data_IF_532423301672
#
_entry.id   IF_532423301672
#
_cell.length_a   1.000
_cell.length_b   1.000
_cell.length_c   1.000
_cell.angle_alpha   90.00
_cell.angle_beta   90.00
_cell.angle_gamma   90.00
#
_symmetry.space_group_name_H-M   'P 1'
#
loop_
_entity.id
_entity.type
_entity.pdbx_description
1 polymer ?
#
# COMPACT_ATOMS: atom_id res chain seq x y z
N UNK A 1 10.67 -20.71 -14.33
CA UNK A 1 10.15 -20.00 -12.98
C UNK A 1 8.94 -18.98 -13.55
N UNK A 2 7.97 -19.45 -12.55
CA UNK A 2 6.60 -18.68 -13.09
C UNK A 2 6.22 -17.24 -12.69
N UNK A 3 6.21 -16.37 -13.85
CA UNK A 3 6.14 -15.15 -13.93
C UNK A 3 4.56 -14.81 -13.80
N UNK A 4 4.43 -13.95 -12.28
CA UNK A 4 3.04 -13.23 -12.06
C UNK A 4 2.90 -12.41 -12.55
N UNK A 5 1.64 -12.15 -13.55
CA UNK A 5 1.29 -10.86 -14.45
C UNK A 5 0.91 -9.67 -14.20
N UNK A 6 0.36 -9.66 -12.29
CA UNK A 6 0.08 -8.42 -11.74
C UNK A 6 1.51 -7.62 -11.23
N UNK A 7 2.79 -8.39 -11.30
CA UNK A 7 3.73 -7.73 -10.65
C UNK A 7 4.29 -7.00 -11.59
N UNK A 8 4.67 -8.15 -12.85
CA UNK A 8 5.14 -7.42 -13.95
C UNK A 8 3.87 -6.09 -14.68
N UNK A 9 2.63 -6.10 -14.71
CA UNK A 9 2.19 -4.72 -14.82
C UNK A 9 2.23 -3.78 -13.68
N UNK A 10 2.41 -3.81 -12.25
CA UNK A 10 2.99 -3.57 -11.19
C UNK A 10 1.67 -2.62 -10.16
N UNK A 11 0.63 -4.07 -10.31
CA UNK A 11 -0.97 -3.85 -9.77
C UNK A 11 -1.10 -4.44 -8.52
N UNK A 12 -2.18 -4.46 -7.81
CA UNK A 12 -2.74 -5.68 -7.00
C UNK A 12 -2.81 -7.00 -7.83
N UNK A 13 -3.27 -8.14 -7.07
CA UNK A 13 -3.94 -9.04 -7.38
C UNK A 13 -5.10 -9.16 -6.99
N UNK A 14 -6.02 -9.14 -8.26
CA UNK A 14 -7.69 -9.61 -8.63
C UNK A 14 -7.58 -7.82 -9.16
N UNK A 15 -6.86 -6.68 -9.67
CA UNK A 15 -7.42 -5.33 -9.93
C UNK A 15 -7.85 -5.51 -11.76
N UNK A 16 -8.74 -4.64 -11.61
CA UNK A 16 -9.73 -4.65 -12.69
C UNK A 16 -8.94 -4.44 -14.06
N UNK A 17 -9.38 -5.27 -14.88
CA UNK A 17 -9.37 -5.02 -16.38
C UNK A 17 -8.57 -3.57 -16.43
N UNK A 18 -9.27 -2.23 -16.45
CA UNK A 18 -9.36 -0.57 -16.74
C UNK A 18 -8.04 -0.63 -15.72
N UNK A 19 -7.78 -0.77 -14.41
CA UNK A 19 -6.74 -0.64 -13.68
C UNK A 19 -5.32 -1.46 -14.17
N UNK A 20 -5.41 -2.51 -14.40
CA UNK A 20 -4.31 -2.98 -15.59
C UNK A 20 -3.79 -2.45 -16.51
N UNK A 21 -4.40 -1.69 -17.65
CA UNK A 21 -4.70 -0.80 -18.58
C UNK A 21 -3.95 -0.04 -18.49
N UNK A 22 -4.55 0.58 -17.35
CA UNK A 22 -3.68 2.13 -16.70
C UNK A 22 -2.25 2.27 -16.33
N UNK A 23 -1.92 1.20 -15.52
CA UNK A 23 -1.03 0.43 -14.67
C UNK A 23 0.06 -0.14 -16.26
N UNK A 24 -0.58 -0.45 -16.97
CA UNK A 24 0.75 -0.97 -18.44
C UNK A 24 0.91 0.34 -19.19
N UNK A 25 0.15 1.13 -19.28
CA UNK A 25 0.53 2.40 -19.66
C UNK A 25 1.07 3.53 -19.12
N UNK A 26 1.39 3.47 -17.95
CA UNK A 26 2.77 3.37 -16.93
C UNK A 26 3.89 2.69 -16.72
N UNK A 27 3.42 1.91 -16.97
CA UNK A 27 5.00 0.87 -16.92
C UNK A 27 5.49 0.93 -18.56
N UNK A 28 4.80 0.99 -19.73
CA UNK A 28 5.49 0.91 -20.78
C UNK A 28 5.88 2.33 -20.94
N UNK A 29 5.87 3.74 -20.28
CA UNK A 29 5.78 4.78 -20.10
C UNK A 29 7.43 5.05 -19.54
N UNK A 30 7.25 4.14 -18.47
CA UNK A 30 8.62 3.80 -17.70
C UNK A 30 10.13 3.27 -18.31
N UNK A 31 9.60 1.66 -19.16
CA UNK A 31 10.35 1.06 -19.81
C UNK A 31 11.14 2.56 -20.90
N UNK A 32 10.44 2.86 -21.71
CA UNK A 32 10.80 3.93 -22.49
C UNK A 32 11.50 5.12 -22.03
N UNK A 33 11.39 5.47 -21.11
CA UNK A 33 12.20 6.25 -20.36
C UNK A 33 13.96 5.68 -19.80
N UNK A 34 13.83 4.95 -19.53
CA UNK A 34 15.02 3.93 -19.05
C UNK A 34 16.15 3.31 -19.73
N UNK A 35 16.71 4.10 -20.30
CA UNK A 35 17.78 3.44 -20.99
C UNK A 35 19.17 3.17 -20.38
N UNK A 36 19.56 3.72 -19.22
CA UNK A 36 21.23 3.68 -18.75
C UNK A 36 21.09 2.92 -17.43
N UNK A 37 20.37 2.92 -16.31
CA UNK A 37 20.80 2.34 -15.48
C UNK A 37 19.91 2.18 -14.59
N UNK A 38 18.76 1.49 -14.58
CA UNK A 38 17.61 0.66 -13.65
C UNK A 38 16.84 -0.24 -14.31
N UNK A 39 17.78 -1.61 -15.01
CA UNK A 39 17.20 -2.62 -15.45
C UNK A 39 15.91 -3.17 -15.12
N UNK A 40 14.84 -2.82 -15.79
CA UNK A 40 13.26 -3.57 -15.12
C UNK A 40 13.93 -4.69 -15.69
N UNK A 41 13.71 -6.46 -15.19
CA UNK A 41 13.83 -7.42 -15.73
C UNK A 41 12.92 -7.93 -16.73
N UNK A 42 11.76 -6.76 -17.18
CA UNK A 42 10.77 -6.81 -18.42
C UNK A 42 10.76 -6.42 -19.12
N UNK A 43 10.61 -7.02 -20.36
CA UNK A 43 10.74 -6.07 -21.75
C UNK A 43 9.11 -5.86 -22.06
N UNK A 44 8.88 -5.16 -22.91
CA UNK A 44 7.33 -4.24 -23.70
C UNK A 44 6.28 -5.66 -24.02
N UNK A 45 7.13 -6.61 -24.53
CA UNK A 45 6.36 -8.13 -24.89
C UNK A 45 5.89 -8.79 -23.46
N UNK A 46 6.81 -8.60 -22.04
CA UNK A 46 6.28 -9.20 -20.60
C UNK A 46 5.14 -8.11 -20.77
N UNK A 47 5.10 -7.09 -20.35
CA UNK A 47 4.09 -6.00 -20.37
C UNK A 47 2.27 -6.75 -20.83
N UNK A 48 2.99 -6.75 -22.17
CA UNK A 48 1.79 -7.12 -23.50
C UNK A 48 1.24 -8.36 -23.06
N UNK A 49 1.98 -9.23 -22.46
CA UNK A 49 1.89 -10.72 -22.56
C UNK A 49 1.02 -10.52 -20.84
N UNK A 50 1.64 -10.24 -20.07
CA UNK A 50 0.96 -9.94 -18.68
C UNK A 50 -0.01 -9.36 -18.24
N UNK A 51 -1.02 -8.33 -19.30
CA UNK A 51 -1.75 -7.39 -19.59
C UNK A 51 -3.47 -8.51 -20.21
N UNK A 52 -2.93 -9.40 -21.16
CA UNK A 52 -3.65 -10.09 -21.78
C UNK A 52 -3.99 -11.29 -20.74
N UNK A 53 -2.92 -11.89 -20.23
CA UNK A 53 -3.41 -12.79 -19.05
C UNK A 53 -4.16 -12.44 -17.92
N UNK A 54 -3.97 -11.48 -17.44
CA UNK A 54 -4.96 -10.80 -16.66
C UNK A 54 -6.37 -10.61 -16.70
N UNK A 55 -6.62 -9.85 -18.04
CA UNK A 55 -7.80 -9.52 -18.70
C UNK A 55 -8.45 -11.16 -19.36
N UNK A 56 -7.29 -12.14 -19.44
CA UNK A 56 -8.52 -13.68 -19.85
C UNK A 56 -8.84 -14.10 -18.12
N UNK A 57 -8.17 -13.77 -17.25
CA UNK A 57 -8.27 -14.19 -15.87
C UNK A 57 -9.60 -13.44 -15.26
N UNK A 58 -9.56 -12.32 -15.39
CA UNK A 58 -11.00 -11.22 -15.22
C UNK A 58 -12.12 -11.65 -15.61
N UNK A 59 -11.78 -12.39 -17.35
CA UNK A 59 -12.74 -12.81 -17.89
C UNK A 59 -13.31 -14.59 -17.96
N UNK A 60 -12.84 -15.19 -17.27
CA UNK A 60 -13.08 -16.41 -17.11
C UNK A 60 -12.68 -17.14 -15.92
N UNK A 61 -13.12 -16.38 -14.61
CA UNK A 61 -12.84 -16.33 -13.22
C UNK A 61 -12.43 -18.50 -12.87
N UNK A 62 -13.72 -18.97 -13.35
CA UNK A 62 -13.99 -20.66 -13.22
C UNK A 62 -12.86 -21.15 -13.89
N UNK A 63 -12.34 -20.43 -15.35
CA UNK A 63 -11.43 -22.01 -16.43
C UNK A 63 -10.15 -21.79 -15.29
N UNK A 64 -9.59 -20.89 -14.59
CA UNK A 64 -8.45 -20.76 -13.77
C UNK A 64 -9.01 -22.23 -12.62
N UNK A 65 -8.42 -23.39 -13.66
CA UNK A 65 -8.38 -24.63 -12.32
C UNK A 65 -7.00 -24.24 -11.18
N UNK A 66 -6.24 -23.43 -11.26
CA UNK A 66 -5.08 -23.02 -10.37
C UNK A 66 -5.55 -22.23 -9.04
N UNK A 67 -6.63 -21.31 -9.24
CA UNK A 67 -7.36 -20.53 -8.32
C UNK A 67 -7.74 -21.26 -7.09
N UNK A 68 -8.18 -22.76 -7.10
CA UNK A 68 -8.90 -22.99 -5.59
C UNK A 68 -8.19 -24.30 -5.46
N UNK A 69 -6.51 -24.63 -5.61
CA UNK A 69 -5.49 -25.27 -5.48
C UNK A 69 -5.34 -25.48 -3.62
N UNK A 70 -6.27 -26.19 -2.72
CA UNK A 70 -5.82 -26.00 -1.83
C UNK A 70 -4.26 -27.58 -1.96
N UNK A 71 -3.29 -26.90 -1.31
CA UNK A 71 -2.13 -28.06 -1.12
C UNK A 71 -2.44 -29.05 -0.61
N UNK A 72 -2.63 -30.26 -1.08
CA UNK A 72 -2.60 -31.59 -0.49
C UNK A 72 -1.64 -31.61 0.83
N UNK A 73 -0.83 -31.32 0.09
CA UNK A 73 0.04 -31.26 2.11
C UNK A 73 0.02 -30.33 3.26
N UNK A 74 -0.52 -30.63 3.96
CA UNK A 74 -1.05 -29.61 5.02
C UNK A 74 0.14 -28.56 5.64
N UNK A 75 1.73 -29.49 5.35
CA UNK A 75 2.20 -28.44 5.43
C UNK A 75 3.09 -27.26 4.66
N UNK A 76 2.29 -27.16 3.75
CA UNK A 76 2.42 -26.06 2.61
C UNK A 76 1.94 -24.90 3.21
N UNK A 77 1.27 -25.25 4.11
CA UNK A 77 0.53 -23.95 5.45
C UNK A 77 1.81 -23.51 6.27
N UNK A 78 2.14 -23.91 6.49
CA UNK A 78 3.77 -23.63 7.52
C UNK A 78 4.29 -22.83 7.17
N UNK A 79 3.97 -21.54 7.25
CA UNK A 79 4.69 -20.56 6.71
C UNK A 79 5.75 -20.09 7.77
N UNK A 80 7.17 -20.39 7.71
CA UNK A 80 8.24 -20.23 7.86
C UNK A 80 8.81 -18.53 8.14
N UNK A 81 9.47 -17.94 9.67
CA UNK A 81 9.23 -16.83 9.34
C UNK A 81 10.59 -16.27 8.16
N UNK A 82 11.75 -17.38 7.51
CA UNK A 82 12.19 -17.09 6.73
C UNK A 82 11.29 -17.45 5.00
N UNK A 83 10.88 -17.74 5.18
CA UNK A 83 10.38 -18.32 3.76
C UNK A 83 8.93 -17.40 3.10
N UNK A 84 9.26 -16.37 2.37
CA UNK A 84 8.82 -14.87 1.74
C UNK A 84 9.34 -14.12 0.78
N UNK A 85 8.82 -14.34 -0.46
CA UNK A 85 8.80 -12.85 -1.38
C UNK A 85 9.18 -12.11 -1.23
N UNK A 86 8.88 -11.23 0.12
CA UNK A 86 8.96 -10.16 0.80
C UNK A 86 9.66 -10.18 1.49
N UNK A 87 10.08 -11.37 2.21
CA UNK A 87 11.75 -11.05 3.03
C UNK A 87 12.76 -9.99 2.57
N UNK A 88 12.88 -8.95 1.95
CA UNK A 88 13.75 -8.29 1.22
C UNK A 88 14.83 -8.36 2.45
N UNK A 89 15.97 -8.06 2.73
CA UNK A 89 17.35 -7.96 3.63
C UNK A 89 16.98 -6.59 3.96
N UNK A 90 16.73 -5.99 5.06
CA UNK A 90 16.86 -4.51 5.62
C UNK A 90 18.29 -4.21 5.25
N UNK A 91 18.71 -3.40 4.10
CA UNK A 91 19.55 -2.43 3.76
C UNK A 91 19.62 -1.04 4.13
N UNK A 92 20.62 -1.26 5.37
CA UNK A 92 20.52 0.91 6.28
C UNK A 92 21.08 1.25 4.84
N UNK A 93 20.47 2.34 4.45
CA UNK A 93 20.53 3.37 4.02
C UNK A 93 21.62 4.11 4.49
N UNK A 94 22.90 4.58 3.78
CA UNK A 94 23.60 5.37 3.81
C UNK A 94 23.26 7.00 3.95
N UNK A 95 23.10 7.94 5.43
CA UNK A 95 22.93 9.03 5.54
C UNK A 95 23.04 9.61 4.66
N UNK A 96 21.99 10.74 3.47
CA UNK A 96 22.36 11.19 2.96
C UNK A 96 22.57 13.25 3.19
N UNK A 97 22.49 12.79 4.69
CA UNK A 97 22.39 14.33 5.42
C UNK A 97 24.04 14.62 6.01
N UNK A 98 24.59 15.63 5.89
CA UNK A 98 25.70 16.01 6.88
C UNK A 98 25.64 15.69 8.33
N UNK A 99 26.08 15.43 9.03
CA UNK A 99 26.03 15.67 10.46
C UNK A 99 25.91 17.02 11.08
N UNK A 100 24.79 16.98 12.03
CA UNK A 100 24.12 18.52 12.41
C UNK A 100 25.16 18.12 13.70
N UNK A 101 25.90 19.66 13.23
CA UNK A 101 26.67 20.43 14.40
C UNK A 101 25.65 20.19 15.99
N UNK A 102 27.03 20.50 16.97
CA UNK A 102 26.17 20.11 18.52
C UNK A 102 25.32 21.24 18.51
N UNK A 103 25.68 22.43 18.11
CA UNK A 103 25.26 23.66 18.75
C UNK A 103 23.51 23.76 17.60
N UNK A 104 23.46 23.56 16.29
CA UNK A 104 22.57 23.84 15.47
C UNK A 104 20.69 22.53 16.27
N UNK A 105 21.69 21.20 16.79
CA UNK A 105 21.04 20.07 17.21
C UNK A 105 20.36 20.57 18.52
N UNK A 106 21.01 21.60 19.36
CA UNK A 106 20.58 22.26 20.27
C UNK A 106 19.04 23.44 20.12
N UNK A 107 19.74 24.20 18.72
CA UNK A 107 18.88 25.23 18.54
C UNK A 107 17.50 24.08 17.88
N UNK A 108 17.80 23.37 17.72
CA UNK A 108 16.53 22.58 16.81
C UNK A 108 15.76 22.02 18.04
N UNK A 109 16.23 21.55 19.04
CA UNK A 109 15.83 21.26 20.16
C UNK A 109 15.28 21.93 21.29
N UNK A 110 15.47 23.28 21.08
CA UNK A 110 14.92 24.43 21.47
C UNK A 110 13.12 24.36 20.75
N UNK A 111 13.69 24.68 19.68
CA UNK A 111 12.48 25.03 18.78
C UNK A 111 11.27 23.87 18.98
N UNK A 112 11.63 22.80 18.94
CA UNK A 112 10.67 21.84 18.86
C UNK A 112 10.18 22.25 20.55
N UNK A 113 10.88 22.34 21.93
CA UNK A 113 9.88 22.41 23.35
C UNK A 113 9.07 23.81 23.07
N UNK A 114 9.65 24.86 22.40
CA UNK A 114 8.92 25.44 22.27
C UNK A 114 7.50 25.57 21.55
N UNK A 115 7.55 25.22 19.81
CA UNK A 115 6.57 24.94 19.22
C UNK A 115 5.42 23.53 19.90
N UNK A 116 6.05 22.44 20.63
CA UNK A 116 5.39 21.75 21.59
C UNK A 116 4.51 22.28 22.80
N UNK A 117 5.25 23.26 23.43
CA UNK A 117 4.45 23.90 24.57
C UNK A 117 3.02 24.99 23.74
N UNK A 118 3.69 25.75 22.70
CA UNK A 118 2.63 26.44 22.30
C UNK A 118 1.26 25.48 21.66
N UNK A 119 2.05 24.07 21.55
CA UNK A 119 0.49 24.26 20.98
C UNK A 119 0.15 22.83 21.66
N UNK A 120 0.29 22.78 23.29
CA UNK A 120 -0.51 21.92 24.14
C UNK A 120 -1.14 23.22 24.62
N UNK A 121 -0.57 24.83 25.05
CA UNK A 121 -1.30 25.66 25.39
C UNK A 121 -2.39 25.87 24.44
N UNK A 122 -2.00 26.19 23.33
CA UNK A 122 -3.30 26.28 22.42
C UNK A 122 -4.21 25.26 22.14
N UNK A 123 -4.28 23.78 23.10
CA UNK A 123 -5.21 22.46 22.94
C UNK A 123 -5.92 23.06 24.22
N UNK A 124 -5.21 23.87 25.11
CA UNK A 124 -5.71 24.12 26.78
C UNK A 124 -6.75 25.17 26.21
N UNK A 125 -6.84 26.04 25.69
CA UNK A 125 -8.33 27.06 25.37
C UNK A 125 -9.07 26.33 24.69
N UNK A 126 -9.12 25.32 23.91
CA UNK A 126 -9.89 24.74 23.33
C UNK A 126 -11.25 24.44 24.28
N UNK A 127 -12.68 24.39 24.57
CA UNK A 127 -13.19 23.49 25.94
C UNK A 127 -13.40 22.52 25.13
N UNK A 128 -13.40 21.21 25.34
CA UNK A 128 -13.83 19.92 25.57
C UNK A 128 -15.05 19.87 25.10
N UNK A 129 -16.00 20.36 23.57
CA UNK A 129 -17.16 20.50 23.50
C UNK A 129 -17.75 18.64 23.40
N UNK A 130 -17.69 18.02 24.41
CA UNK A 130 -18.20 16.91 25.10
C UNK A 130 -19.67 16.19 24.11
N UNK A 131 -19.90 16.67 22.56
CA UNK A 131 -21.31 16.29 21.94
C UNK A 131 -22.50 16.81 23.09
N UNK A 132 -22.56 17.60 22.22
CA UNK A 132 -24.14 18.78 22.14
C UNK A 132 -24.18 17.58 20.62
N UNK A 133 -24.81 16.45 21.07
CA UNK A 133 -25.83 15.73 20.06
C UNK A 133 -27.07 15.98 20.87
N UNK A 134 -27.66 17.14 19.67
CA UNK A 134 -29.50 17.37 20.42
C UNK A 134 -29.84 16.36 19.96
N UNK A 135 -29.75 15.74 20.66
CA UNK A 135 -31.13 14.46 21.42
C UNK A 135 -32.47 15.09 21.09
N UNK A 136 -33.27 15.42 19.74
CA UNK A 136 -34.34 15.56 19.64
C UNK A 136 -35.68 14.23 20.53
N UNK A 137 -35.71 14.51 22.20
CA UNK A 137 -36.45 13.64 22.79
C UNK A 137 -37.96 13.27 22.44
N UNK A 138 -38.22 14.33 21.16
CA UNK A 138 -40.07 14.43 20.98
C UNK A 138 -40.86 13.41 19.94
N UNK A 139 -39.62 12.35 19.54
CA UNK A 139 -40.15 11.31 18.83
C UNK A 139 -40.57 10.43 19.55
N UNK A 140 -41.78 9.82 20.44
CA UNK A 140 -42.06 8.38 20.74
C UNK A 140 -41.88 7.44 19.70
N UNK A 141 -40.89 6.41 20.04
CA UNK A 141 -40.54 5.24 19.46
C UNK A 141 -42.07 4.29 19.62
N UNK A 142 -42.58 4.19 18.11
CA UNK A 142 -43.89 3.36 18.06
C UNK A 142 -43.61 1.43 18.54
N UNK A 143 -43.16 1.06 19.58
CA UNK A 143 -43.21 -0.41 19.63
C UNK A 143 -44.46 -1.23 19.34
N UNK A 144 -44.67 -1.12 18.19
CA UNK A 144 -45.95 -1.93 17.64
C UNK A 144 -45.83 -3.28 17.88
N UNK A 145 -46.72 -3.51 18.89
CA UNK A 145 -47.51 -4.93 19.16
C UNK A 145 -48.42 -5.48 18.09
N UNK A 146 -48.01 -6.31 17.14
CA UNK A 146 -48.43 -7.76 16.78
C UNK A 146 -47.82 -8.03 15.39
#
# INVERSE_FOLDING_TARGET
>A
MRRNPYFIVGVDYGATTAEATKAFGRAAKRLRNHDEGNALDYTIEDLTWALHQIDHMNAEPDSSVDHFRVPADPSAYRVQVTDGVLLLPVRPLDRSTDPIGASELEQIREQALDAGANWVLARQEQPLRFFDRDIDTTTPIDLGRR
#
